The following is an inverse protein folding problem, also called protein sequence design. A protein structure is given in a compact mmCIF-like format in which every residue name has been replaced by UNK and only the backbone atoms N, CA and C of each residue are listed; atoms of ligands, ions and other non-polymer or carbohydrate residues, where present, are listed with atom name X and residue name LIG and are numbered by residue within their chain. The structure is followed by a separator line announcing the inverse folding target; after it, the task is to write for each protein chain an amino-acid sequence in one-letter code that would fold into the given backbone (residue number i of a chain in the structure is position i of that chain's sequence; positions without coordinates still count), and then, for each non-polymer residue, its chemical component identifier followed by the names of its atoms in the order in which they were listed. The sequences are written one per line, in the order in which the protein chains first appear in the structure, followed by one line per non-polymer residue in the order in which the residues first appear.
data_IF_898065651631
#
_entry.id   IF_898065651631
#
_cell.length_a   1.000
_cell.length_b   1.000
_cell.length_c   1.000
_cell.angle_alpha   90.00
_cell.angle_beta   90.00
_cell.angle_gamma   90.00
#
_symmetry.space_group_name_H-M   'P 1'
#
loop_
_entity.id
_entity.type
_entity.pdbx_description
1 polymer ?
#
# COMPACT_ATOMS: atom_id res chain seq x y z
N UNK A 1 -16.83 -5.17 20.91
CA UNK A 1 -18.24 -4.95 20.50
C UNK A 1 -18.10 -3.73 19.03
N UNK A 2 -19.00 -3.73 18.33
CA UNK A 2 -18.71 -2.15 17.04
C UNK A 2 -20.39 -2.08 17.07
N UNK A 3 -20.01 -0.79 17.76
CA UNK A 3 -21.33 0.03 18.42
C UNK A 3 -21.98 0.78 16.82
N UNK A 4 -20.97 0.90 16.20
CA UNK A 4 -20.98 2.14 14.97
C UNK A 4 -21.78 1.64 13.51
N UNK A 5 -21.61 0.50 12.99
CA UNK A 5 -21.60 -0.47 11.73
C UNK A 5 -21.84 -2.17 11.99
N UNK A 6 -22.34 -2.43 10.98
CA UNK A 6 -22.52 -3.92 10.66
C UNK A 6 -21.07 -4.23 10.23
N UNK A 7 -20.84 -5.75 11.01
CA UNK A 7 -19.19 -5.69 10.13
C UNK A 7 -19.45 -7.70 10.19
N UNK A 8 -19.61 -7.89 9.18
CA UNK A 8 -19.65 -9.51 8.71
C UNK A 8 -18.07 -9.82 8.37
N UNK A 9 -17.47 -11.31 9.06
CA UNK A 9 -16.14 -11.98 9.01
C UNK A 9 -16.45 -13.09 8.27
N UNK A 10 -15.85 -13.56 6.97
CA UNK A 10 -15.89 -14.85 6.32
C UNK A 10 -14.53 -15.45 6.39
N UNK A 11 -14.12 -16.42 7.26
CA UNK A 11 -13.63 -17.46 6.90
C UNK A 11 -13.09 -18.24 6.01
N UNK A 12 -11.74 -17.84 5.18
CA UNK A 12 -11.80 -19.42 3.66
C UNK A 12 -11.51 -20.55 4.18
N UNK A 13 -12.33 -21.62 3.60
CA UNK A 13 -12.11 -22.90 4.19
C UNK A 13 -13.35 -23.40 5.57
N UNK A 14 -13.63 -21.99 5.77
CA UNK A 14 -14.92 -22.40 7.25
C UNK A 14 -16.29 -21.83 5.90
N UNK A 15 -16.10 -20.57 6.52
CA UNK A 15 -17.69 -19.94 5.83
C UNK A 15 -17.47 -19.75 4.48
N UNK A 16 -16.95 -19.89 3.68
CA UNK A 16 -16.30 -19.74 2.35
C UNK A 16 -15.40 -20.98 1.94
N UNK A 17 -15.41 -21.30 0.69
CA UNK A 17 -14.45 -22.61 -0.29
C UNK A 17 -13.37 -21.60 -1.01
N UNK A 18 -13.61 -20.35 -1.12
CA UNK A 18 -12.53 -20.06 -1.94
C UNK A 18 -12.89 -18.05 -1.62
N UNK A 19 -11.65 -17.35 -1.65
CA UNK A 19 -11.71 -15.98 -1.66
C UNK A 19 -12.74 -15.41 -2.87
N UNK A 20 -12.44 -15.87 -3.92
CA UNK A 20 -13.24 -15.13 -5.32
C UNK A 20 -14.85 -15.56 -5.27
N UNK A 21 -15.40 -17.02 -4.21
CA UNK A 21 -16.72 -17.14 -4.43
C UNK A 21 -16.90 -16.09 -2.57
N UNK A 22 -16.46 -15.99 -1.90
CA UNK A 22 -16.66 -14.84 -0.33
C UNK A 22 -16.60 -13.66 -1.51
N UNK A 23 -16.12 -13.25 -2.32
CA UNK A 23 -15.55 -11.78 -2.79
C UNK A 23 -17.00 -11.46 -4.28
N UNK A 24 -17.15 -12.39 -4.65
CA UNK A 24 -18.44 -12.38 -5.72
C UNK A 24 -20.18 -12.31 -4.76
N UNK A 25 -19.55 -12.97 -3.61
CA UNK A 25 -21.09 -12.69 -3.01
C UNK A 25 -21.12 -11.21 -2.36
N UNK A 26 -20.20 -10.93 -1.67
CA UNK A 26 -19.93 -9.90 -0.54
C UNK A 26 -20.57 -8.51 -1.81
N UNK A 27 -20.04 -8.54 -2.74
CA UNK A 27 -20.87 -7.41 -3.74
C UNK A 27 -22.10 -7.32 -3.88
N UNK A 28 -22.96 -8.45 -3.76
CA UNK A 28 -24.22 -8.50 -3.79
C UNK A 28 -24.86 -7.96 -2.31
N UNK A 29 -23.89 -8.26 -1.25
CA UNK A 29 -24.77 -7.82 0.31
C UNK A 29 -24.60 -6.21 0.62
N UNK A 30 -24.49 -5.23 -0.46
CA UNK A 30 -24.61 -3.78 -0.25
C UNK A 30 -23.36 -3.44 0.45
N UNK A 31 -22.40 -3.73 0.65
CA UNK A 31 -21.04 -3.34 1.31
C UNK A 31 -20.99 -2.04 1.20
N UNK A 32 -20.89 -0.93 1.87
CA UNK A 32 -19.91 0.28 1.92
C UNK A 32 -18.54 0.04 1.92
N UNK A 33 -17.62 -0.88 2.97
CA UNK A 33 -16.19 -1.41 2.40
C UNK A 33 -15.84 -2.94 2.76
N UNK A 34 -14.96 -3.03 1.97
CA UNK A 34 -14.67 -4.49 1.66
C UNK A 34 -13.24 -4.79 2.39
N UNK A 35 -12.81 -5.43 3.52
CA UNK A 35 -11.48 -5.91 3.55
C UNK A 35 -11.28 -7.34 2.93
N UNK A 36 -9.95 -7.22 1.83
CA UNK A 36 -9.56 -8.42 1.30
C UNK A 36 -8.34 -8.51 2.10
N UNK A 37 -7.94 -9.74 2.71
CA UNK A 37 -7.19 -10.02 3.59
C UNK A 37 -5.53 -9.84 3.25
N UNK A 38 -5.67 -10.27 1.90
CA UNK A 38 -4.47 -10.10 1.24
C UNK A 38 -4.96 -10.52 -0.30
N UNK A 39 -4.09 -9.87 -1.82
CA UNK A 39 -4.03 -9.99 -3.01
C UNK A 39 -2.67 -10.99 -3.43
N UNK A 40 -3.15 -11.96 -3.57
CA UNK A 40 -1.98 -12.83 -3.88
C UNK A 40 -2.02 -13.26 -5.62
N UNK A 41 -3.31 -13.55 -6.39
CA UNK A 41 -3.40 -13.82 -7.34
C UNK A 41 -4.01 -13.17 -8.63
N UNK A 42 -4.34 -13.12 -9.68
CA UNK A 42 -4.92 -12.51 -10.68
C UNK A 42 -6.20 -12.38 -10.29
N UNK A 43 -6.84 -13.41 -9.99
CA UNK A 43 -8.49 -13.80 -9.52
C UNK A 43 -9.14 -12.51 -8.51
N UNK A 44 -8.00 -13.11 -7.34
CA UNK A 44 -8.40 -12.22 -6.20
C UNK A 44 -8.25 -10.59 -6.42
N UNK A 45 -7.25 -9.93 -7.14
CA UNK A 45 -7.17 -8.53 -7.87
C UNK A 45 -7.92 -8.15 -8.74
N UNK A 46 -8.29 -8.97 -9.64
CA UNK A 46 -9.31 -8.72 -10.46
C UNK A 46 -10.24 -8.14 -9.79
N UNK A 47 -10.89 -8.99 -9.04
CA UNK A 47 -12.51 -8.71 -8.31
C UNK A 47 -12.49 -7.53 -7.53
N UNK A 48 -11.41 -7.57 -6.65
CA UNK A 48 -11.10 -6.32 -6.17
C UNK A 48 -10.56 -4.83 -6.58
N UNK A 49 -9.90 -4.66 -7.92
CA UNK A 49 -10.43 -3.40 -8.77
C UNK A 49 -11.76 -3.35 -9.05
N UNK A 50 -12.22 -4.39 -9.62
CA UNK A 50 -13.89 -4.50 -9.62
C UNK A 50 -14.57 -3.75 -8.75
N UNK A 51 -14.54 -4.01 -7.64
CA UNK A 51 -15.31 -4.10 -6.43
C UNK A 51 -15.00 -2.22 -6.72
N UNK A 52 -13.48 -2.26 -6.46
CA UNK A 52 -13.59 -0.67 -6.37
C UNK A 52 -14.06 0.35 -7.52
N UNK A 53 -13.89 0.07 -8.54
CA UNK A 53 -14.95 0.67 -9.85
C UNK A 53 -16.11 0.45 -9.77
N UNK A 54 -16.76 -0.17 -8.85
CA UNK A 54 -18.49 0.00 -8.45
C UNK A 54 -18.53 0.88 -7.54
N UNK A 55 -17.63 1.54 -7.32
CA UNK A 55 -18.25 2.11 -5.95
C UNK A 55 -17.71 2.11 -4.18
N UNK A 56 -17.15 0.87 -4.40
CA UNK A 56 -16.75 0.49 -2.90
C UNK A 56 -15.39 0.37 -2.06
N UNK A 57 -15.32 0.85 -0.74
CA UNK A 57 -14.07 1.44 -0.33
C UNK A 57 -13.69 0.34 -0.32
N UNK A 58 -12.13 -0.23 -1.13
CA UNK A 58 -11.65 -1.80 -0.80
C UNK A 58 -10.45 -1.55 -0.10
N UNK A 59 -9.96 -2.45 1.00
CA UNK A 59 -8.55 -2.33 1.83
C UNK A 59 -8.20 -3.94 1.43
N UNK A 60 -6.79 -3.84 1.04
CA UNK A 60 -5.76 -5.40 0.80
C UNK A 60 -4.87 -5.00 1.70
N UNK A 61 -4.24 -6.19 1.72
CA UNK A 61 -2.25 -6.02 2.18
C UNK A 61 -1.80 -6.78 0.73
N UNK A 62 -0.41 -6.36 0.42
CA UNK A 62 0.32 -7.13 -0.37
C UNK A 62 1.78 -7.31 0.45
N UNK A 63 2.72 -8.43 0.17
CA UNK A 63 3.72 -8.19 0.74
C UNK A 63 5.07 -7.57 0.24
N UNK A 64 5.03 -6.42 0.06
CA UNK A 64 6.00 -5.43 -1.10
C UNK A 64 6.57 -4.22 0.08
N UNK A 65 7.65 -3.90 -0.46
CA UNK A 65 7.90 -2.52 0.17
C UNK A 65 7.95 -1.36 -0.87
N UNK A 66 7.72 -0.41 -0.34
CA UNK A 66 7.36 0.68 -1.30
C UNK A 66 5.92 0.97 -2.30
N UNK A 67 5.65 2.05 -2.26
CA UNK A 67 4.23 2.42 -3.38
C UNK A 67 4.14 2.19 -4.15
N UNK A 68 5.73 2.13 -5.40
CA UNK A 68 6.04 1.97 -6.60
C UNK A 68 6.14 0.35 -6.86
N UNK A 69 6.71 -0.54 -5.97
CA UNK A 69 6.73 -1.67 -6.22
C UNK A 69 5.53 -2.47 -5.73
N UNK A 70 4.67 -2.27 -4.89
CA UNK A 70 3.55 -2.35 -4.94
C UNK A 70 2.77 -2.37 -6.12
N UNK A 71 2.57 -1.15 -6.48
CA UNK A 71 1.90 -1.26 -7.91
C UNK A 71 2.54 -1.67 -9.50
N UNK A 72 3.85 -2.16 -9.21
CA UNK A 72 4.50 -3.14 -9.89
C UNK A 72 3.94 -4.82 -9.89
N UNK A 73 3.75 -5.00 -8.72
CA UNK A 73 2.94 -6.15 -8.40
C UNK A 73 2.14 -6.78 -8.53
N UNK A 74 0.97 -5.55 -8.71
CA UNK A 74 -0.10 -5.49 -8.94
C UNK A 74 -0.32 -5.86 -10.14
N UNK A 75 0.15 -4.96 -11.21
CA UNK A 75 0.78 -5.06 -12.87
C UNK A 75 1.23 -6.10 -13.19
N UNK A 76 1.93 -7.00 -12.96
CA UNK A 76 2.60 -8.36 -12.92
C UNK A 76 2.41 -9.18 -12.76
N UNK A 77 0.67 -9.08 -12.00
CA UNK A 77 0.07 -10.85 -12.23
C UNK A 77 -0.86 -10.95 -13.14
N UNK A 78 -1.05 -9.83 -13.79
CA UNK A 78 -1.74 -9.71 -15.11
C UNK A 78 -0.71 -10.07 -16.26
N UNK A 79 -1.46 -11.07 -17.36
CA UNK A 79 -0.32 -11.40 -18.57
C UNK A 79 -0.22 -9.95 -19.37
N UNK A 80 0.80 -10.26 -20.13
CA UNK A 80 0.92 -8.56 -20.75
C UNK A 80 0.22 -8.10 -21.61
N UNK A 81 -0.74 -8.98 -22.37
CA UNK A 81 -2.03 -7.81 -22.84
C UNK A 81 -3.06 -7.35 -22.51
N UNK A 82 -2.87 -7.80 -20.95
CA UNK A 82 -3.70 -7.01 -19.91
C UNK A 82 -3.45 -6.08 -19.13
N UNK A 83 -1.68 -6.13 -19.02
CA UNK A 83 -1.64 -5.43 -18.33
C UNK A 83 -1.69 -3.60 -18.54
N UNK A 84 -1.97 -3.04 -19.75
CA UNK A 84 -1.94 -1.60 -19.98
C UNK A 84 -3.40 -1.65 -19.77
N UNK A 85 -4.39 -2.11 -19.66
CA UNK A 85 -6.00 -2.12 -19.20
C UNK A 85 -5.59 -1.69 -17.50
N UNK A 86 -5.56 -2.92 -16.83
CA UNK A 86 -4.67 -2.64 -15.54
C UNK A 86 -4.59 -1.55 -14.99
N UNK A 87 -3.64 -1.06 -15.41
CA UNK A 87 -2.58 0.37 -15.45
C UNK A 87 -4.11 1.11 -15.30
N UNK A 88 -4.46 1.87 -16.22
CA UNK A 88 -5.69 2.37 -16.71
C UNK A 88 -6.88 2.63 -15.51
N UNK A 89 -7.35 0.83 -15.19
CA UNK A 89 -7.95 0.81 -13.99
C UNK A 89 -7.74 1.18 -12.73
N UNK A 90 -6.62 0.23 -12.35
CA UNK A 90 -5.56 0.94 -11.04
C UNK A 90 -5.45 2.14 -10.71
N UNK A 91 -5.02 3.13 -12.00
CA UNK A 91 -4.76 4.21 -11.40
C UNK A 91 -5.89 5.53 -11.29
N UNK A 92 -7.15 5.11 -12.02
CA UNK A 92 -8.82 5.65 -11.57
C UNK A 92 -8.85 5.13 -10.35
N UNK A 93 -8.90 3.93 -9.32
CA UNK A 93 -9.96 3.58 -8.53
C UNK A 93 -8.25 3.68 -7.02
N UNK A 94 -7.27 3.39 -7.28
CA UNK A 94 -6.20 3.47 -6.00
C UNK A 94 -6.58 4.67 -5.73
N UNK A 95 -6.43 4.62 -4.16
CA UNK A 95 -6.33 6.29 -3.46
C UNK A 95 -5.06 6.05 -2.76
N UNK A 96 -4.92 5.35 -2.30
CA UNK A 96 -3.27 5.02 -1.51
C UNK A 96 -2.50 3.99 -1.21
N UNK A 97 -1.24 3.85 -1.21
CA UNK A 97 -0.78 2.83 -0.78
C UNK A 97 -0.01 3.70 0.61
N UNK A 98 -0.01 2.25 1.66
CA UNK A 98 1.09 2.57 2.80
C UNK A 98 2.01 1.46 3.25
N UNK A 99 3.08 1.66 3.08
CA UNK A 99 4.26 0.93 3.02
C UNK A 99 4.91 0.95 4.54
N UNK A 100 4.63 -0.58 5.67
CA UNK A 100 4.88 -0.20 6.37
C UNK A 100 6.11 -1.75 6.93
N UNK A 101 7.27 -0.72 7.70
CA UNK A 101 8.43 -1.35 8.34
C UNK A 101 8.56 -1.63 9.89
N UNK A 102 8.66 -2.27 11.07
CA UNK A 102 8.64 -2.44 11.82
C UNK A 102 10.52 -2.54 12.36
N UNK A 103 10.31 -1.46 12.81
CA UNK A 103 12.26 -1.47 13.27
C UNK A 103 12.43 -1.15 15.05
N UNK A 104 13.65 -1.51 15.23
CA UNK A 104 13.79 -1.74 16.82
C UNK A 104 13.93 -0.04 17.46
N UNK A 105 13.22 -0.06 18.33
CA UNK A 105 13.70 1.30 19.55
C UNK A 105 15.11 1.43 20.01
N UNK A 106 15.12 2.41 20.30
CA UNK A 106 17.03 2.93 20.96
C UNK A 106 17.72 2.08 21.91
N UNK A 107 16.27 1.62 22.84
CA UNK A 107 16.50 1.13 24.07
C UNK A 107 16.21 -0.32 23.97
N UNK A 108 15.99 -1.14 22.57
CA UNK A 108 16.43 -2.48 22.46
C UNK A 108 14.85 -3.56 23.07
N UNK A 109 13.75 -2.45 23.97
CA UNK A 109 12.64 -3.08 24.27
C UNK A 109 11.03 -3.37 23.18
N UNK A 110 11.65 -3.01 22.37
CA UNK A 110 10.13 -2.94 21.07
C UNK A 110 10.95 -2.91 19.75
N UNK A 111 9.45 -2.78 18.66
CA UNK A 111 9.30 -2.10 18.20
C UNK A 111 8.63 -0.72 17.98
N UNK A 112 9.02 -0.14 16.97
CA UNK A 112 7.99 1.22 16.29
C UNK A 112 7.78 1.38 14.59
N UNK A 113 6.39 1.64 14.07
CA UNK A 113 6.41 1.28 12.78
C UNK A 113 7.04 2.91 12.01
N UNK A 114 7.69 2.28 11.36
CA UNK A 114 8.21 3.31 9.83
C UNK A 114 7.16 3.16 8.52
N UNK A 115 6.78 4.18 8.08
CA UNK A 115 5.71 4.40 7.10
C UNK A 115 5.96 4.98 5.67
N UNK A 116 6.22 4.70 4.73
CA UNK A 116 6.02 5.39 3.27
C UNK A 116 4.26 5.33 3.05
N UNK A 117 3.90 6.38 2.79
CA UNK A 117 2.39 7.28 2.20
C UNK A 117 2.93 7.65 1.08
N UNK A 118 1.61 7.10 0.61
CA UNK A 118 1.68 7.74 -1.17
C UNK A 118 0.17 8.10 -1.45
N UNK A 119 -0.74 9.19 -1.71
CA UNK A 119 -1.85 9.55 -2.10
C UNK A 119 -1.93 9.55 -3.33
N UNK A 120 -2.67 8.97 -4.10
CA UNK A 120 -2.84 8.84 -5.63
C UNK A 120 -3.26 10.38 -6.20
N UNK A 121 -2.19 11.51 -6.02
CA UNK A 121 -2.93 12.31 -7.04
C UNK A 121 -3.25 12.46 -8.26
N UNK A 122 -3.66 13.52 -9.26
CA UNK A 122 -3.23 13.27 -10.81
C UNK A 122 -2.24 13.22 -11.28
N UNK A 123 -0.93 13.58 -10.69
CA UNK A 123 -0.13 13.19 -11.38
C UNK A 123 0.50 11.88 -11.08
N UNK A 124 0.29 11.08 -9.84
CA UNK A 124 0.52 9.55 -9.33
C UNK A 124 -0.58 8.70 -10.46
N UNK A 125 -1.87 9.10 -10.81
CA UNK A 125 -2.28 8.64 -11.96
C UNK A 125 -1.60 8.07 -13.26
N UNK A 126 -1.52 9.40 -13.64
CA UNK A 126 -0.43 9.71 -14.63
C UNK A 126 0.45 8.63 -15.14
N UNK A 127 1.80 8.76 -14.02
CA UNK A 127 2.78 7.93 -13.59
C UNK A 127 2.36 5.96 -13.62
N UNK A 128 1.33 5.84 -13.12
CA UNK A 128 0.84 4.75 -13.36
C UNK A 128 0.25 3.98 -14.66
N UNK A 129 -0.63 5.35 -15.29
CA UNK A 129 -1.33 4.63 -17.08
C UNK A 129 0.09 4.71 -17.33
N UNK A 130 1.25 5.60 -17.74
CA UNK A 130 2.08 5.30 -18.48
C UNK A 130 3.35 4.08 -18.20
N UNK A 131 2.66 3.68 -17.02
CA UNK A 131 3.92 2.52 -16.30
C UNK A 131 5.08 3.29 -15.90
N UNK A 132 5.34 4.72 -15.38
CA UNK A 132 6.54 5.14 -15.29
C UNK A 132 6.80 4.87 -13.88
N UNK A 133 6.51 4.04 -12.70
CA UNK A 133 6.24 3.45 -11.57
C UNK A 133 7.85 3.46 -10.96
N UNK A 134 8.55 4.05 -11.36
CA UNK A 134 10.52 4.45 -11.48
C UNK A 134 10.05 6.03 -11.21
N UNK A 135 9.53 6.56 -11.42
CA UNK A 135 9.50 7.96 -10.93
C UNK A 135 7.78 8.13 -9.28
N UNK A 136 7.42 7.28 -8.87
CA UNK A 136 6.61 6.98 -8.30
C UNK A 136 7.34 7.93 -6.84
N UNK A 137 8.20 7.04 -6.46
CA UNK A 137 9.56 7.25 -5.24
C UNK A 137 9.51 9.19 -5.40
N UNK A 138 9.93 9.59 -6.63
CA UNK A 138 10.47 10.98 -6.65
C UNK A 138 8.91 11.96 -6.38
N UNK A 139 7.58 11.62 -6.92
CA UNK A 139 6.52 12.38 -6.59
C UNK A 139 6.04 11.94 -4.89
N UNK A 140 6.50 11.17 -4.69
CA UNK A 140 6.36 10.95 -2.80
C UNK A 140 7.37 11.69 -1.94
N UNK A 141 8.05 11.64 -2.60
CA UNK A 141 9.41 12.68 -1.41
C UNK A 141 9.34 14.45 -1.78
N UNK A 142 8.27 14.71 -2.95
CA UNK A 142 7.89 15.96 -2.96
C UNK A 142 6.58 16.07 -2.84
N UNK A 143 5.70 15.56 -2.07
CA UNK A 143 4.73 15.22 -1.96
C UNK A 143 3.92 15.59 -0.60
N UNK A 144 4.49 16.14 0.24
CA UNK A 144 4.36 16.42 1.19
C UNK A 144 2.67 17.58 1.60
N UNK A 145 3.01 17.90 0.73
CA UNK A 145 1.31 18.69 0.70
C UNK A 145 0.34 18.20 0.62
N UNK A 146 0.28 16.73 0.45
CA UNK A 146 -0.92 15.68 0.51
C UNK A 146 -0.42 14.30 1.36
N UNK A 147 0.24 14.89 2.69
CA UNK A 147 0.65 14.28 3.48
C UNK A 147 1.59 13.22 3.09
N UNK A 148 2.21 12.88 1.88
CA UNK A 148 2.96 11.66 1.18
C UNK A 148 4.54 11.79 2.08
N UNK A 149 5.24 10.51 2.31
CA UNK A 149 6.27 10.35 2.91
C UNK A 149 7.21 9.12 2.59
N UNK A 150 8.23 9.28 1.83
CA UNK A 150 9.20 8.55 1.79
C UNK A 150 9.56 7.66 3.04
N UNK A 151 9.63 6.26 2.76
CA UNK A 151 10.47 5.79 3.77
C UNK A 151 11.37 5.75 4.41
N UNK A 152 12.26 6.59 3.87
CA UNK A 152 13.25 7.26 4.45
C UNK A 152 13.29 8.43 5.10
N UNK A 153 12.34 9.05 4.70
CA UNK A 153 11.78 10.48 5.44
C UNK A 153 11.02 9.92 7.08
N UNK A 154 10.63 8.77 7.18
CA UNK A 154 9.70 8.40 8.29
C UNK A 154 11.24 8.18 9.12
N UNK A 155 12.13 7.33 8.70
CA UNK A 155 13.30 6.71 9.46
C UNK A 155 14.14 7.90 10.08
N UNK A 156 14.18 8.75 9.23
CA UNK A 156 14.87 10.31 9.74
C UNK A 156 14.12 10.86 10.68
N UNK A 157 12.88 10.88 10.62
CA UNK A 157 12.15 11.42 11.82
C UNK A 157 12.33 10.84 13.04
N UNK A 158 12.20 8.90 13.21
CA UNK A 158 12.16 8.49 13.93
C UNK A 158 13.54 8.72 14.55
N UNK A 159 14.54 8.63 13.68
CA UNK A 159 15.97 8.89 14.21
C UNK A 159 16.12 10.58 14.80
N UNK A 160 15.61 11.36 13.94
CA UNK A 160 15.75 12.79 14.96
C UNK A 160 15.39 12.74 16.46
N UNK A 161 14.03 12.29 16.22
CA UNK A 161 13.18 12.01 17.79
C UNK A 161 14.00 11.07 18.76
N UNK A 162 15.28 10.52 18.70
CA UNK A 162 16.06 9.66 19.63
C UNK A 162 15.17 8.25 19.74
N UNK A 163 13.74 7.59 18.56
CA UNK A 163 13.21 6.48 18.82
C UNK A 163 13.77 5.41 18.51
N UNK A 164 15.13 5.32 17.10
CA UNK A 164 15.72 4.69 16.71
C UNK A 164 16.71 5.12 16.80
N UNK A 165 18.06 4.06 16.66
CA UNK A 165 19.08 4.20 16.52
C UNK A 165 19.74 4.53 15.25
N UNK A 166 20.70 5.47 14.68
CA UNK A 166 21.00 5.93 13.49
C UNK A 166 21.43 4.25 12.76
N UNK A 167 21.96 3.33 13.28
CA UNK A 167 22.22 2.07 12.78
C UNK A 167 20.93 1.53 12.04
N UNK A 168 20.15 1.33 13.46
CA UNK A 168 18.68 1.12 13.05
C UNK A 168 18.05 1.76 11.54
N UNK A 169 18.22 3.28 11.82
CA UNK A 169 18.02 3.54 10.36
C UNK A 169 18.37 3.44 9.13
N UNK A 170 19.67 3.50 9.21
CA UNK A 170 20.89 3.11 7.98
C UNK A 170 20.16 1.35 7.52
N UNK A 171 20.32 0.43 8.34
CA UNK A 171 20.07 -1.08 8.12
C UNK A 171 18.42 -1.35 7.49
N UNK A 172 17.50 -0.36 7.56
CA UNK A 172 15.60 -0.10 7.02
C UNK A 172 16.05 0.75 6.07
N UNK A 173 16.88 1.23 5.61
CA UNK A 173 17.09 2.21 4.38
C UNK A 173 16.62 1.96 3.39
N UNK A 174 15.61 2.84 2.53
CA UNK A 174 15.68 1.94 1.25
C UNK A 174 16.73 2.88 0.43
N UNK A 175 17.55 4.30 0.64
CA UNK A 175 18.45 4.80 -0.08
C UNK A 175 18.75 5.68 0.90
N UNK A 176 20.28 4.64 1.16
CA UNK A 176 21.11 5.39 2.14
C UNK A 176 21.56 6.65 1.84
N UNK A 177 21.88 6.74 0.50
CA UNK A 177 22.56 8.06 0.62
C UNK A 177 21.77 9.16 0.68
N UNK A 178 20.14 8.89 0.64
CA UNK A 178 19.32 10.17 0.91
C UNK A 178 19.28 10.08 2.50
N UNK A 179 18.88 9.05 3.22
CA UNK A 179 18.68 8.95 4.19
C UNK A 179 19.87 9.74 5.09
N UNK A 180 21.03 9.30 4.88
CA UNK A 180 22.36 10.17 5.33
C UNK A 180 21.82 11.43 5.10
N UNK A 181 21.51 12.27 4.07
CA UNK A 181 21.30 13.84 3.60
C UNK A 181 20.35 13.68 4.45
N UNK A 182 19.06 13.27 4.51
CA UNK A 182 18.19 13.52 5.62
C UNK A 182 18.56 13.73 7.51
N UNK A 183 19.49 12.83 7.82
CA UNK A 183 19.75 12.90 8.89
C UNK A 183 21.11 14.37 9.32
N UNK A 184 21.59 14.79 8.29
CA UNK A 184 22.79 16.15 8.31
C UNK A 184 21.63 17.20 8.53
N UNK A 185 20.48 17.38 8.45
CA UNK A 185 19.34 18.79 8.09
C UNK A 185 19.14 18.67 9.88
#
# INVERSE_FOLDING_TARGET
NHNKCIINQREIGRDSKSYNKALKAVLREDPDVILVGEMRDLETISIAITAAETGHLVFSTLHTIGAAKTIERIIDVFPPHQQQQIKIQLASVLKAVVSQQLVETIDGNGRVPSMEIMVTTPGIQNLIREGKTQQIESAVQTGNKYGMRTMDMSLAELCKRGVISQDTAMTYAVDGETLKRLLML
#
